data_IF_631742105452
#
_entry.id   IF_631742105452
#
_cell.length_a   1.000
_cell.length_b   1.000
_cell.length_c   1.000
_cell.angle_alpha   90.00
_cell.angle_beta   90.00
_cell.angle_gamma   90.00
#
_symmetry.space_group_name_H-M   'P 1'
#
loop_
_entity.id
_entity.type
_entity.pdbx_description
1 polymer ?
#
# COMPACT_ATOMS: atom_id res chain seq x y z
N UNK A 1 12.46 -19.73 11.81
CA UNK A 1 11.23 -18.67 12.63
C UNK A 1 12.26 -17.17 12.63
N UNK A 2 11.45 -16.29 11.50
CA UNK A 2 12.11 -15.00 11.72
C UNK A 2 11.09 -13.64 11.55
N UNK A 3 11.61 -13.02 12.92
CA UNK A 3 10.48 -11.85 13.10
C UNK A 3 10.89 -11.01 12.75
N UNK A 4 10.47 -10.03 11.27
CA UNK A 4 10.62 -9.15 10.58
C UNK A 4 9.15 -8.35 10.02
N UNK A 5 9.66 -6.81 10.24
CA UNK A 5 8.70 -5.44 9.57
C UNK A 5 8.33 -6.78 8.16
N UNK A 6 7.17 -6.54 7.88
CA UNK A 6 6.57 -6.80 6.48
C UNK A 6 5.52 -6.27 6.13
N UNK A 7 5.26 -5.40 5.10
CA UNK A 7 4.01 -4.74 5.11
C UNK A 7 4.15 -4.64 3.46
N UNK A 8 3.31 -3.48 2.86
CA UNK A 8 3.00 -3.29 1.64
C UNK A 8 3.81 -2.13 0.80
N UNK A 9 3.55 -1.77 0.09
CA UNK A 9 4.01 -0.24 -0.41
C UNK A 9 3.01 0.40 -0.09
N UNK A 10 1.91 0.10 0.88
CA UNK A 10 1.26 1.50 0.90
C UNK A 10 0.84 1.30 2.54
N UNK A 11 1.24 2.04 2.89
CA UNK A 11 0.85 2.42 4.28
C UNK A 11 2.26 2.04 5.43
N UNK A 12 1.45 1.77 6.34
CA UNK A 12 2.40 1.29 7.55
C UNK A 12 2.95 -0.13 7.40
N UNK A 13 4.28 -0.93 7.81
CA UNK A 13 4.61 -2.06 7.72
C UNK A 13 4.10 -3.22 9.08
N UNK A 14 4.04 -4.66 8.62
CA UNK A 14 3.25 -4.96 9.93
C UNK A 14 4.19 -6.13 10.75
N UNK A 15 4.71 -6.11 12.08
CA UNK A 15 5.19 -7.08 12.59
C UNK A 15 4.55 -7.98 12.01
N UNK A 16 5.74 -9.46 11.40
CA UNK A 16 5.30 -10.59 11.17
C UNK A 16 5.78 -11.70 11.32
N UNK A 17 5.62 -12.58 11.99
CA UNK A 17 6.31 -13.65 12.31
C UNK A 17 6.13 -14.56 11.31
N UNK A 18 7.31 -15.14 10.39
CA UNK A 18 7.33 -16.08 9.63
C UNK A 18 8.33 -17.65 9.60
N UNK A 19 7.22 -18.33 9.07
CA UNK A 19 8.11 -19.81 9.25
C UNK A 19 8.27 -20.46 7.75
N UNK A 20 9.28 -20.29 7.57
CA UNK A 20 10.63 -20.97 6.36
C UNK A 20 10.13 -21.92 6.25
N UNK A 21 10.03 -22.60 5.09
CA UNK A 21 9.34 -23.52 4.22
C UNK A 21 10.68 -24.20 4.41
N UNK A 22 11.16 -25.61 3.44
CA UNK A 22 12.10 -26.41 3.33
C UNK A 22 12.41 -26.09 1.76
N UNK A 23 11.14 -25.48 1.04
CA UNK A 23 11.08 -25.01 -0.56
C UNK A 23 11.75 -23.58 -0.44
N UNK A 24 11.86 -23.15 0.19
CA UNK A 24 12.67 -21.59 0.71
C UNK A 24 11.15 -20.41 0.49
N UNK A 25 10.25 -21.20 0.42
CA UNK A 25 8.73 -19.81 0.67
C UNK A 25 8.87 -19.57 2.53
N UNK A 26 7.63 -18.60 2.54
CA UNK A 26 7.46 -18.10 3.99
C UNK A 26 6.26 -18.27 4.10
N UNK A 27 5.96 -18.60 5.48
CA UNK A 27 4.21 -18.17 6.00
C UNK A 27 4.35 -17.11 6.90
N UNK A 28 3.35 -16.09 7.26
CA UNK A 28 3.44 -15.18 8.08
C UNK A 28 2.48 -15.44 8.77
N UNK A 29 2.49 -14.70 10.01
CA UNK A 29 1.27 -14.09 10.80
C UNK A 29 1.75 -13.08 11.38
N UNK A 30 0.72 -11.78 10.55
CA UNK A 30 0.56 -10.01 10.67
C UNK A 30 0.18 -10.14 12.47
N UNK A 31 0.69 -9.44 12.58
CA UNK A 31 0.71 -8.79 14.20
C UNK A 31 -0.10 -7.26 14.06
N UNK A 32 0.07 -6.55 15.43
CA UNK A 32 -0.35 -5.22 15.73
C UNK A 32 0.51 -4.49 14.73
N UNK A 33 0.65 -3.12 14.16
CA UNK A 33 0.73 -1.92 13.90
C UNK A 33 2.37 -1.81 14.62
N UNK A 34 3.21 -2.05 14.22
CA UNK A 34 4.79 -0.95 14.10
C UNK A 34 5.25 -0.22 13.73
N UNK A 35 4.16 1.13 13.75
CA UNK A 35 4.64 2.40 13.05
C UNK A 35 5.85 3.03 13.57
N UNK A 36 6.89 2.31 13.97
CA UNK A 36 8.14 2.97 14.24
C UNK A 36 9.51 2.53 13.71
N UNK A 37 9.39 1.38 13.00
CA UNK A 37 11.05 0.64 12.74
C UNK A 37 10.28 -0.11 11.40
N UNK A 38 10.38 1.04 10.41
CA UNK A 38 10.61 0.73 9.08
C UNK A 38 12.41 1.00 8.84
N UNK A 39 13.11 -0.15 8.95
CA UNK A 39 14.65 0.21 8.76
C UNK A 39 14.58 0.42 7.35
N UNK A 40 15.24 1.75 7.54
CA UNK A 40 15.81 2.98 6.16
C UNK A 40 16.70 2.61 5.51
N UNK A 41 16.49 1.60 4.17
CA UNK A 41 16.62 1.72 3.38
C UNK A 41 15.80 1.52 2.06
N UNK A 42 14.13 1.37 2.11
CA UNK A 42 13.23 1.10 0.81
C UNK A 42 13.31 2.95 0.66
N UNK A 43 14.29 3.44 -0.11
CA UNK A 43 13.97 4.76 -0.93
C UNK A 43 12.79 4.59 -1.62
N UNK A 44 11.38 5.23 -1.09
CA UNK A 44 10.32 4.68 -1.97
C UNK A 44 10.36 5.98 -2.92
N UNK A 45 10.05 5.38 -4.05
CA UNK A 45 10.09 6.47 -5.45
C UNK A 45 9.06 6.75 -5.73
N UNK A 46 8.94 8.48 -5.24
CA UNK A 46 7.56 8.71 -5.15
C UNK A 46 7.32 9.54 -6.76
N UNK A 47 6.21 9.32 -7.74
CA UNK A 47 6.38 10.73 -8.69
C UNK A 47 5.80 11.87 -8.61
N UNK A 48 6.71 12.74 -9.17
CA UNK A 48 6.21 14.33 -9.08
C UNK A 48 5.84 15.05 -10.34
N UNK A 49 5.01 14.77 -10.51
CA UNK A 49 4.38 15.29 -12.38
C UNK A 49 4.30 16.58 -11.79
N UNK A 50 4.87 17.27 -13.24
CA UNK A 50 4.52 18.63 -13.68
C UNK A 50 3.70 19.44 -13.36
N UNK A 51 3.39 20.56 -13.54
CA UNK A 51 2.40 21.47 -13.63
C UNK A 51 1.23 21.03 -14.89
N UNK A 52 1.88 21.16 -15.61
CA UNK A 52 1.08 20.49 -17.06
C UNK A 52 0.73 19.26 -17.37
N UNK A 53 1.37 17.98 -16.45
CA UNK A 53 1.09 17.16 -16.62
C UNK A 53 -0.39 16.72 -15.78
N UNK A 54 -0.21 17.49 -14.33
CA UNK A 54 -1.58 17.51 -13.40
C UNK A 54 -2.66 18.21 -13.96
N UNK A 55 -2.60 19.10 -14.77
CA UNK A 55 -4.14 19.68 -15.54
C UNK A 55 -4.31 18.71 -16.66
N UNK A 56 -3.39 18.16 -17.31
CA UNK A 56 -3.89 17.46 -18.49
C UNK A 56 -4.55 16.28 -17.89
N UNK A 57 -4.00 15.50 -16.88
CA UNK A 57 -4.44 14.43 -16.09
C UNK A 57 -6.27 14.50 -16.19
N UNK A 58 -6.46 12.93 -16.72
CA UNK A 58 -8.17 12.66 -16.38
C UNK A 58 -8.21 13.00 -14.74
N UNK A 59 -9.69 14.00 -15.10
CA UNK A 59 -10.17 14.40 -14.06
C UNK A 59 -11.83 13.29 -14.25
N UNK A 60 -11.78 12.76 -12.94
CA UNK A 60 -13.15 12.45 -12.49
C UNK A 60 -13.50 12.81 -10.78
N UNK A 61 -14.52 12.28 -10.09
CA UNK A 61 -15.18 12.84 -8.58
C UNK A 61 -15.12 11.80 -8.30
N UNK A 62 -14.24 11.44 -6.79
CA UNK A 62 -15.18 10.73 -5.37
C UNK A 62 -16.14 10.96 -4.94
N UNK A 63 -17.48 10.17 -4.23
CA UNK A 63 -18.38 10.30 -3.49
C UNK A 63 -17.63 10.19 -1.87
N UNK A 64 -16.69 9.59 -1.81
CA UNK A 64 -16.38 8.95 -1.18
C UNK A 64 -16.20 10.21 0.15
N UNK A 65 -16.37 9.59 1.16
CA UNK A 65 -16.48 10.99 2.54
C UNK A 65 -15.32 10.98 3.57
N UNK A 66 -15.09 11.87 3.86
CA UNK A 66 -13.26 11.60 5.18
C UNK A 66 -13.29 10.39 5.72
N UNK A 67 -14.59 9.68 6.30
CA UNK A 67 -14.56 8.66 6.87
C UNK A 67 -13.76 7.56 6.28
N UNK A 68 -14.45 7.32 4.91
CA UNK A 68 -13.69 6.67 4.23
C UNK A 68 -12.28 6.66 3.65
N UNK A 69 -11.71 8.14 3.44
CA UNK A 69 -10.23 8.37 3.29
C UNK A 69 -9.55 8.19 4.45
N UNK A 70 -10.07 8.20 5.30
CA UNK A 70 -9.29 7.88 6.68
C UNK A 70 -9.12 6.45 6.53
N UNK A 71 -10.28 5.71 6.47
CA UNK A 71 -10.06 4.34 6.39
C UNK A 71 -9.25 3.64 5.68
N UNK A 72 -9.61 4.13 4.43
CA UNK A 72 -8.31 4.12 3.35
C UNK A 72 -6.79 4.10 3.08
N UNK A 73 -6.44 5.39 4.02
CA UNK A 73 -4.67 5.67 4.24
C UNK A 73 -4.67 4.89 5.95
N UNK A 74 -5.40 4.82 6.78
CA UNK A 74 -5.12 4.14 8.18
C UNK A 74 -4.39 2.19 8.11
N UNK A 75 -3.41 2.01 8.62
CA UNK A 75 -3.08 0.91 8.73
C UNK A 75 -4.25 -0.54 9.56
N UNK A 76 -4.69 0.40 10.96
CA UNK A 76 -5.32 -0.49 11.37
C UNK A 76 -7.26 -0.23 11.17
N UNK A 77 -6.86 -0.40 9.45
CA UNK A 77 -8.51 -0.34 8.91
C UNK A 77 -8.01 -0.84 7.29
N UNK A 78 -7.97 0.06 6.47
CA UNK A 78 -8.20 -0.75 5.20
C UNK A 78 -6.64 -0.76 4.43
N UNK A 79 -6.00 0.45 4.74
CA UNK A 79 -4.77 0.33 4.04
C UNK A 79 -4.09 -0.77 4.15
N UNK A 80 -3.94 -1.83 5.05
CA UNK A 80 -3.09 -3.19 4.89
C UNK A 80 -3.93 -4.27 3.77
N UNK A 81 -4.90 -4.13 4.26
CA UNK A 81 -5.53 -5.11 2.71
C UNK A 81 -5.95 -4.17 1.40
N UNK A 82 -5.79 -3.11 1.00
CA UNK A 82 -5.94 -2.23 -0.16
C UNK A 82 -4.06 -2.21 -0.54
N UNK A 83 -3.36 -2.24 0.48
CA UNK A 83 -1.74 -2.54 -0.09
C UNK A 83 -1.29 -3.88 -0.71
N UNK A 84 -2.39 -4.89 -0.44
CA UNK A 84 -2.43 -6.64 -0.61
C UNK A 84 -3.14 -6.46 -2.04
N UNK A 85 -4.07 -5.57 -2.13
CA UNK A 85 -4.84 -5.56 -3.50
C UNK A 85 -4.50 -4.94 -4.53
N UNK A 86 -3.85 -3.60 -4.22
CA UNK A 86 -3.11 -2.98 -5.52
C UNK A 86 -1.89 -2.68 -5.26
N UNK A 87 -1.24 -3.62 -5.52
CA UNK A 87 0.74 -4.08 -5.31
C UNK A 87 1.48 -2.53 -6.18
N UNK A 88 2.57 -2.60 -5.70
CA UNK A 88 3.20 -1.48 -5.60
C UNK A 88 2.96 0.41 -5.90
N UNK A 89 1.88 0.10 -5.00
CA UNK A 89 0.87 1.50 -4.97
C UNK A 89 1.68 2.00 -4.09
N UNK A 90 2.15 3.11 -3.95
CA UNK A 90 2.48 3.94 -2.21
C UNK A 90 1.40 5.37 -2.60
N UNK A 91 1.32 5.48 -0.73
CA UNK A 91 0.08 6.48 -0.64
C UNK A 91 1.06 7.50 0.37
N UNK A 92 0.93 8.51 -0.12
CA UNK A 92 0.97 10.21 0.58
C UNK A 92 -0.24 11.04 0.82
N UNK A 93 -0.08 11.43 2.33
CA UNK A 93 -1.06 12.77 2.65
C UNK A 93 -0.27 13.94 2.63
N UNK A 94 -0.77 14.34 1.85
CA UNK A 94 -0.54 16.04 2.44
C UNK A 94 -1.39 17.20 2.82
N UNK A 95 -1.21 17.73 4.23
CA UNK A 95 -2.03 19.03 4.80
C UNK A 95 -1.23 20.06 3.79
N UNK A 96 -2.13 20.36 2.67
CA UNK A 96 -2.04 21.78 2.42
C UNK A 96 -2.24 22.86 2.92
N UNK A 97 -3.01 23.19 3.84
CA UNK A 97 -3.67 24.55 4.34
C UNK A 97 -4.61 23.85 5.69
N UNK A 98 -5.16 24.21 6.63
CA UNK A 98 -6.57 24.20 7.50
C UNK A 98 -7.64 23.11 6.85
N UNK A 99 -7.86 23.75 5.25
CA UNK A 99 -9.04 23.22 4.97
C UNK A 99 -8.77 22.21 3.74
N UNK A 100 -7.39 22.40 3.04
CA UNK A 100 -7.14 21.58 1.68
C UNK A 100 -5.90 20.52 2.39
N UNK A 101 -6.36 19.23 1.88
CA UNK A 101 -5.53 18.18 1.76
C UNK A 101 -5.34 17.15 0.25
N UNK A 102 -4.31 16.86 0.53
CA UNK A 102 -4.39 15.89 -0.82
C UNK A 102 -4.02 14.27 -0.70
N UNK A 103 -4.86 13.59 -1.20
CA UNK A 103 -3.99 12.03 -1.32
C UNK A 103 -3.50 11.60 -2.44
N UNK A 104 -2.31 11.82 -2.50
CA UNK A 104 -1.46 10.66 -3.60
C UNK A 104 -1.60 9.14 -3.77
N UNK A 105 -1.50 9.02 -4.40
CA UNK A 105 -1.13 7.46 -4.77
C UNK A 105 -0.28 7.36 -6.12
N UNK A 106 1.05 6.64 -5.86
CA UNK A 106 2.38 6.82 -6.63
C UNK A 106 2.23 5.29 -7.41
N UNK A 107 3.10 4.80 -8.33
CA UNK A 107 3.39 3.24 -8.69
C UNK A 107 4.39 4.26 -9.83
N UNK A 108 5.79 4.04 -9.06
CA UNK A 108 6.72 4.40 -9.98
C UNK A 108 7.23 3.45 -11.25
N UNK A 109 6.68 1.81 -10.73
CA UNK A 109 6.92 1.15 -11.95
C UNK A 109 6.39 0.65 -13.08
N UNK A 110 4.99 1.35 -12.73
CA UNK A 110 4.09 2.08 -14.38
C UNK A 110 4.08 3.07 -14.83
N UNK A 111 4.97 4.01 -13.68
CA UNK A 111 4.72 5.56 -14.15
C UNK A 111 3.27 6.33 -14.33
N UNK A 112 2.86 5.46 -13.13
CA UNK A 112 0.89 5.74 -12.41
C UNK A 112 0.94 6.73 -11.47
N UNK A 113 -0.32 7.54 -11.45
CA UNK A 113 0.23 8.41 -9.98
C UNK A 113 -2.01 8.79 -10.07
N UNK A 114 -2.07 9.02 -8.87
CA UNK A 114 -3.41 9.86 -8.65
C UNK A 114 -3.47 10.55 -7.45
N UNK A 115 -4.53 11.65 -7.49
CA UNK A 115 -4.01 12.79 -6.48
C UNK A 115 -5.89 12.89 -6.30
N UNK A 116 -6.26 12.73 -4.98
CA UNK A 116 -7.67 13.19 -4.67
C UNK A 116 -7.42 14.88 -3.79
N UNK A 117 -8.21 15.72 -4.07
CA UNK A 117 -8.04 16.84 -3.72
C UNK A 117 -9.12 16.93 -2.42
N UNK A 118 -8.63 16.85 -1.35
CA UNK A 118 -10.01 17.07 -0.31
C UNK A 118 -10.10 19.11 0.11
N UNK A 119 -11.12 19.53 -0.35
CA UNK A 119 -11.58 20.91 0.36
C UNK A 119 -13.00 20.56 1.19
N UNK A 120 -12.50 21.33 2.44
CA UNK A 120 -13.36 21.67 3.48
C UNK A 120 -14.43 21.94 3.27
N UNK A 121 -15.64 21.88 2.96
CA UNK A 121 -16.98 22.30 3.06
C UNK A 121 -17.20 21.96 0.98
N UNK A 122 -16.43 21.33 0.45
CA UNK A 122 -16.70 20.97 -0.98
C UNK A 122 -17.05 19.55 -0.95
N UNK A 123 -17.84 19.20 -1.99
CA UNK A 123 -18.20 17.51 -2.36
C UNK A 123 -19.13 17.47 -2.96
N UNK A 124 -18.54 16.80 -4.69
CA UNK A 124 -17.80 15.59 -4.41
C UNK A 124 -16.34 15.98 -4.60
N UNK A 125 -15.68 16.03 -4.25
CA UNK A 125 -13.61 15.88 -4.42
C UNK A 125 -13.20 15.49 -5.54
N UNK A 126 -12.31 16.24 -6.13
CA UNK A 126 -11.73 15.89 -7.56
C UNK A 126 -11.10 14.74 -7.16
N UNK A 127 -10.71 14.01 -8.23
CA UNK A 127 -10.14 13.03 -8.22
C UNK A 127 -8.74 13.06 -9.75
N UNK A 128 -7.78 13.50 -9.78
CA UNK A 128 -6.85 13.07 -10.95
C UNK A 128 -5.93 11.91 -11.25
N UNK A 129 -5.99 11.71 -12.49
CA UNK A 129 -5.07 10.28 -12.44
C UNK A 129 -3.92 10.44 -13.83
N UNK A 130 -3.03 9.94 -13.47
CA UNK A 130 -2.03 9.78 -14.76
C UNK A 130 -1.54 8.07 -14.99
N UNK A 131 -0.68 8.16 -16.25
CA UNK A 131 -0.60 6.67 -16.37
C UNK A 131 -1.33 5.84 -16.77
N UNK A 132 -0.70 4.31 -17.00
CA UNK A 132 -1.30 3.31 -17.17
C UNK A 132 -2.55 2.79 -16.47
N UNK A 133 -2.04 2.73 -15.26
CA UNK A 133 -2.83 2.52 -14.52
C UNK A 133 -3.61 3.35 -13.74
N UNK A 134 -5.51 3.06 -13.26
CA UNK A 134 -5.78 3.64 -12.74
C UNK A 134 -5.78 3.26 -11.05
N UNK A 135 -4.95 4.41 -10.41
CA UNK A 135 -4.46 3.79 -8.97
C UNK A 135 -5.57 4.62 -7.93
N UNK A 136 -6.84 5.40 -8.36
CA UNK A 136 -7.47 5.37 -7.67
C UNK A 136 -8.66 4.65 -7.59
N UNK A 137 -9.31 4.02 -8.30
CA UNK A 137 -9.96 2.95 -8.72
C UNK A 137 -10.00 1.42 -8.50
N UNK A 138 -8.52 1.22 -8.61
CA UNK A 138 -8.69 0.44 -7.77
C UNK A 138 -8.22 0.30 -6.21
N UNK A 139 -7.67 1.65 -5.77
CA UNK A 139 -7.77 1.34 -4.72
C UNK A 139 -8.91 1.57 -3.81
N UNK A 140 -10.11 1.91 -4.57
CA UNK A 140 -11.81 2.52 -4.20
C UNK A 140 -12.00 0.85 -4.59
N UNK A 141 -11.79 -0.03 -5.41
CA UNK A 141 -12.22 -1.41 -5.86
C UNK A 141 -11.71 -1.89 -4.18
N UNK A 142 -10.70 -1.79 -4.30
CA UNK A 142 -10.24 -2.65 -2.75
C UNK A 142 -10.74 -2.17 -1.63
N UNK A 143 -10.79 -0.96 -1.34
CA UNK A 143 -11.68 -0.59 0.14
C UNK A 143 -13.03 -0.99 -0.26
N UNK A 144 -13.80 -0.98 -1.22
CA UNK A 144 -15.40 -1.79 -1.32
C UNK A 144 -15.01 -3.31 -0.80
N UNK A 145 -14.37 -3.95 -1.47
CA UNK A 145 -14.13 -4.91 -1.32
C UNK A 145 -13.78 -5.24 -0.01
N UNK A 146 -13.11 -4.80 1.08
CA UNK A 146 -12.80 -4.69 2.35
C UNK A 146 -13.97 -4.36 3.62
N UNK A 147 -14.96 -3.80 2.77
CA UNK A 147 -16.01 -3.49 3.73
C UNK A 147 -16.93 -4.58 3.46
N UNK A 148 -16.91 -5.26 2.09
CA UNK A 148 -17.99 -5.95 1.66
C UNK A 148 -17.53 -7.61 2.67
N UNK A 149 -16.27 -7.69 2.29
CA UNK A 149 -15.62 -8.83 3.33
C UNK A 149 -15.63 -8.57 5.03
N UNK A 150 -16.40 -7.47 5.53
CA UNK A 150 -16.86 -7.26 7.01
C UNK A 150 -15.46 -6.63 7.71
N UNK A 151 -14.30 -6.10 6.57
CA UNK A 151 -13.46 -5.02 7.47
C UNK A 151 -12.43 -5.72 7.81
N UNK A 152 -11.87 -6.89 7.78
CA UNK A 152 -10.53 -7.65 8.11
C UNK A 152 -9.90 -6.76 8.91
N UNK A 153 -8.86 -6.89 9.90
CA UNK A 153 -8.03 -6.38 10.31
C UNK A 153 -6.53 -7.16 9.81
N UNK A 154 -5.52 -6.56 9.95
CA UNK A 154 -4.18 -7.22 9.06
C UNK A 154 -4.14 -8.93 10.23
N UNK A 155 -4.80 -8.74 11.28
CA UNK A 155 -3.81 -10.33 12.06
C UNK A 155 -5.50 -10.98 11.18
N UNK A 156 -6.03 -11.09 10.71
CA UNK A 156 -6.95 -11.93 10.14
C UNK A 156 -6.32 -12.47 8.99
N UNK A 157 -4.69 -12.00 8.32
CA UNK A 157 -4.42 -12.27 6.96
C UNK A 157 -2.98 -13.43 7.30
N UNK A 158 -2.89 -14.25 6.64
CA UNK A 158 -2.00 -14.99 6.39
C UNK A 158 -0.79 -14.87 5.08
N UNK A 159 -0.26 -13.96 4.97
CA UNK A 159 0.41 -13.83 3.45
C UNK A 159 1.38 -15.34 3.79
N UNK A 160 1.64 -15.66 2.28
CA UNK A 160 2.92 -16.46 1.81
C UNK A 160 3.22 -15.61 0.58
N UNK A 161 5.07 -16.04 1.00
CA UNK A 161 5.99 -15.37 0.25
C UNK A 161 6.63 -16.46 -0.90
N UNK A 162 6.86 -16.58 -1.68
CA UNK A 162 7.54 -17.59 -2.90
C UNK A 162 9.20 -17.53 -2.68
N UNK A 163 9.57 -17.89 -2.82
CA UNK A 163 10.75 -17.83 -3.35
C UNK A 163 11.66 -16.99 -4.16
N UNK A 164 12.04 -15.48 -3.78
CA UNK A 164 12.75 -14.44 -4.31
C UNK A 164 13.67 -14.75 -5.13
N UNK A 165 13.48 -15.01 -6.63
CA UNK A 165 14.81 -14.87 -7.41
C UNK A 165 15.79 -14.52 -7.08
N UNK A 166 16.64 -13.75 -6.45
CA UNK A 166 17.69 -13.48 -5.74
C UNK A 166 18.63 -13.59 -6.76
N UNK A 167 18.63 -12.38 -7.35
CA UNK A 167 20.12 -11.80 -9.01
C UNK A 167 21.21 -12.41 -8.39
N UNK A 168 22.37 -13.14 -8.41
CA UNK A 168 23.49 -13.50 -8.14
C UNK A 168 24.18 -12.38 -7.92
N UNK A 169 24.23 -11.58 -7.57
CA UNK A 169 25.39 -10.25 -7.15
C UNK A 169 26.46 -10.86 -6.04
N UNK A 170 27.72 -10.04 -6.28
CA UNK A 170 28.87 -11.02 -5.19
C UNK A 170 28.85 -10.61 -3.94
N UNK A 171 28.75 -11.53 -2.87
CA UNK A 171 28.56 -11.36 -1.90
C UNK A 171 28.92 -10.22 -0.75
N UNK A 172 28.06 -9.53 -0.32
CA UNK A 172 28.70 -8.92 0.71
C UNK A 172 27.44 -9.11 2.07
N UNK A 173 28.10 -9.74 3.28
CA UNK A 173 27.43 -9.98 4.84
C UNK A 173 26.50 -10.33 4.54
N UNK A 174 26.32 -11.23 6.05
CA UNK A 174 25.40 -12.68 6.19
C UNK A 174 24.49 -11.53 7.14
N UNK A 175 23.84 -10.32 6.54
CA UNK A 175 22.25 -9.83 7.19
C UNK A 175 21.51 -10.21 6.47
N UNK A 176 20.55 -10.82 7.48
CA UNK A 176 19.16 -11.48 6.95
C UNK A 176 18.46 -10.39 6.13
N UNK A 177 18.33 -11.04 4.77
CA UNK A 177 17.29 -10.19 3.97
C UNK A 177 16.14 -10.42 3.95
N UNK A 178 15.63 -9.33 4.35
CA UNK A 178 14.26 -9.04 4.76
C UNK A 178 13.45 -9.20 3.30
N UNK A 179 12.50 -10.75 3.12
CA UNK A 179 11.53 -10.81 1.99
C UNK A 179 10.84 -9.22 1.78
N UNK A 180 10.97 -8.53 0.97
CA UNK A 180 10.34 -7.60 -0.07
C UNK A 180 8.88 -8.10 -0.82
N UNK A 181 7.75 -7.37 -0.51
CA UNK A 181 6.56 -7.68 -0.87
C UNK A 181 6.74 -7.37 -2.31
N UNK A 182 7.89 -7.67 -3.49
CA UNK A 182 8.33 -7.56 -4.84
C UNK A 182 7.81 -9.13 -5.41
N UNK A 183 7.61 -9.95 -4.64
CA UNK A 183 7.40 -11.57 -4.83
C UNK A 183 5.83 -11.70 -4.76
N UNK A 184 5.81 -12.75 -5.94
CA UNK A 184 4.33 -13.15 -5.98
C UNK A 184 3.97 -13.01 -4.31
N UNK A 185 2.94 -12.63 -3.74
CA UNK A 185 2.18 -12.40 -2.14
C UNK A 185 0.77 -13.27 -2.57
N UNK A 186 0.57 -14.70 -1.95
CA UNK A 186 -0.64 -14.96 -1.56
C UNK A 186 -1.29 -14.65 -0.40
N UNK A 187 -2.15 -14.27 -0.42
CA UNK A 187 -3.17 -14.08 0.84
C UNK A 187 -4.12 -15.07 0.81
N UNK A 188 -4.72 -15.56 2.18
CA UNK A 188 -6.09 -16.55 2.40
C UNK A 188 -6.42 -15.59 3.43
N UNK A 189 -8.05 -14.95 3.67
CA UNK A 189 -8.65 -14.22 4.61
C UNK A 189 -8.69 -15.67 5.24
N UNK A 190 -8.93 -15.82 6.51
CA UNK A 190 -9.34 -16.57 7.60
C UNK A 190 -10.69 -17.11 7.87
N UNK A 191 -11.60 -18.10 7.55
CA UNK A 191 -12.82 -18.38 7.64
C UNK A 191 -12.95 -17.98 9.25
N UNK A 192 -13.89 -17.15 9.91
CA UNK A 192 -14.13 -17.54 11.50
C UNK A 192 -15.34 -18.62 11.16
#
# INVERSE_FOLDING_TARGET
MIVTPWGTDYGDDALTRWEVHEDGSASGRCGTNLAFMRLGDQRRDFLEPSEGEIESADRTVTRRGGRELFEMVSFAHASFTIGLSVPNCYVTVEDLDADHRNVELHDARSTSWARVELVRGRHPWTVRQLGPRRLWDEVDTAHRWWVDAGKPTPEQYEPTVAPGRNARGPARHPGRSTPVAGDRVTEVLRSG
#
